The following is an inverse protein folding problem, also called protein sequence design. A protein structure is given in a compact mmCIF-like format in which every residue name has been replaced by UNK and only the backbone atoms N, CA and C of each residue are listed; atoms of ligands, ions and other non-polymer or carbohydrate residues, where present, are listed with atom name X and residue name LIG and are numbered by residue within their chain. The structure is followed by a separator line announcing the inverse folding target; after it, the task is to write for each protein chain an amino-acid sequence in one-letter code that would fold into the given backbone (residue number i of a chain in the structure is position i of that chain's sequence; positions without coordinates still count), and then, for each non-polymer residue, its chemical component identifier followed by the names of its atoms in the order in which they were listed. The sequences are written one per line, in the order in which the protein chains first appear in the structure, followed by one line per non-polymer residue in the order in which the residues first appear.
data_IF_968046790071
#
_entry.id   IF_968046790071
#
_cell.length_a   1.000
_cell.length_b   1.000
_cell.length_c   1.000
_cell.angle_alpha   90.00
_cell.angle_beta   90.00
_cell.angle_gamma   90.00
#
_symmetry.space_group_name_H-M   'P 1'
#
loop_
_entity.id
_entity.type
_entity.pdbx_description
1 polymer ?
#
# COMPACT_ATOMS: atom_id res chain seq x y z
N UNK A 1 47.78 -59.65 -11.97
CA UNK A 1 46.22 -59.36 -12.55
C UNK A 1 45.46 -59.53 -11.23
N UNK A 2 45.51 -58.14 -10.54
CA UNK A 2 44.22 -58.00 -10.04
C UNK A 2 43.72 -56.49 -9.95
N UNK A 3 42.52 -56.09 -10.38
CA UNK A 3 42.26 -55.20 -10.87
C UNK A 3 41.90 -53.65 -9.61
N UNK A 4 42.62 -52.42 -10.40
CA UNK A 4 41.87 -51.45 -9.83
C UNK A 4 40.41 -51.10 -9.72
N UNK A 5 39.76 -51.30 -8.43
CA UNK A 5 38.53 -50.49 -8.45
C UNK A 5 38.61 -48.78 -8.61
N UNK A 6 39.17 -48.26 -9.61
CA UNK A 6 38.87 -46.54 -9.80
C UNK A 6 37.11 -47.07 -9.54
N UNK A 7 36.86 -46.23 -8.50
CA UNK A 7 35.59 -45.97 -7.98
C UNK A 7 34.91 -44.72 -9.25
N UNK A 8 34.01 -45.70 -9.83
CA UNK A 8 33.65 -44.65 -10.29
C UNK A 8 32.91 -43.97 -9.78
N UNK A 9 33.40 -42.61 -10.29
CA UNK A 9 32.44 -41.22 -9.92
C UNK A 9 30.77 -41.49 -10.23
N UNK A 10 30.54 -41.86 -9.43
CA UNK A 10 29.08 -41.93 -9.36
C UNK A 10 28.75 -40.65 -9.55
N UNK A 11 28.54 -40.17 -11.39
CA UNK A 11 27.82 -39.44 -11.95
C UNK A 11 26.20 -38.66 -11.71
N UNK A 12 26.15 -38.41 -10.45
CA UNK A 12 24.83 -37.50 -10.06
C UNK A 12 24.21 -36.63 -11.10
N UNK A 13 23.27 -37.36 -11.85
CA UNK A 13 22.20 -36.48 -12.71
C UNK A 13 21.47 -35.73 -12.34
N UNK A 14 22.04 -34.25 -11.94
CA UNK A 14 21.32 -33.44 -11.64
C UNK A 14 20.07 -33.18 -13.05
N UNK A 15 19.00 -34.15 -12.77
CA UNK A 15 17.88 -34.08 -13.78
C UNK A 15 16.94 -32.39 -12.92
N UNK A 16 17.16 -31.47 -13.97
CA UNK A 16 16.78 -30.57 -14.04
C UNK A 16 15.44 -30.46 -14.46
N UNK A 17 14.42 -30.48 -13.52
CA UNK A 17 12.77 -29.91 -13.54
C UNK A 17 12.74 -29.46 -14.33
N UNK A 18 12.60 -29.80 -15.98
CA UNK A 18 12.21 -28.14 -16.88
C UNK A 18 10.85 -28.09 -16.93
N UNK A 19 10.14 -27.13 -16.78
CA UNK A 19 8.85 -27.09 -16.45
C UNK A 19 8.36 -26.62 -18.50
N UNK A 20 7.09 -27.96 -18.72
CA UNK A 20 7.04 -27.61 -20.11
C UNK A 20 6.75 -26.19 -20.72
N UNK A 21 7.16 -25.66 -21.71
CA UNK A 21 6.95 -24.19 -22.38
C UNK A 21 5.36 -23.81 -22.47
N UNK A 22 3.98 -25.65 -22.67
CA UNK A 22 3.04 -25.16 -22.93
C UNK A 22 2.52 -24.52 -21.72
N UNK A 23 2.68 -24.89 -20.29
CA UNK A 23 2.33 -24.19 -19.14
C UNK A 23 2.35 -22.56 -19.51
N UNK A 24 3.34 -21.85 -20.18
CA UNK A 24 3.35 -20.17 -19.85
C UNK A 24 2.86 -20.05 -20.78
N UNK A 25 2.50 -20.82 -22.11
CA UNK A 25 1.86 -20.32 -23.60
C UNK A 25 0.13 -20.52 -22.83
N UNK A 26 0.10 -21.74 -22.23
CA UNK A 26 -1.62 -21.40 -21.41
C UNK A 26 -1.99 -20.47 -20.49
N UNK A 27 -0.77 -19.99 -19.93
CA UNK A 27 -1.24 -18.81 -18.98
C UNK A 27 -1.24 -17.03 -19.40
N UNK A 28 -0.21 -16.84 -20.68
CA UNK A 28 -0.34 -15.74 -21.10
C UNK A 28 -1.26 -16.02 -22.28
N UNK A 29 -1.84 -16.45 -22.56
CA UNK A 29 -3.53 -16.54 -23.46
C UNK A 29 -4.76 -16.13 -22.38
N UNK A 30 -4.43 -17.00 -20.86
CA UNK A 30 -5.33 -16.40 -19.78
C UNK A 30 -5.31 -14.77 -19.14
N UNK A 31 -4.03 -14.59 -19.07
CA UNK A 31 -3.87 -12.76 -18.78
C UNK A 31 -4.08 -12.16 -19.76
N UNK A 32 -3.74 -12.57 -21.00
CA UNK A 32 -4.66 -11.55 -22.26
C UNK A 32 -5.92 -11.70 -21.90
N UNK A 33 -6.83 -12.27 -21.76
CA UNK A 33 -8.48 -12.66 -21.31
C UNK A 33 -8.10 -11.82 -20.18
N UNK A 34 -7.59 -11.90 -19.35
CA UNK A 34 -8.06 -10.82 -18.14
C UNK A 34 -7.54 -9.47 -18.26
N UNK A 35 -6.78 -9.13 -18.99
CA UNK A 35 -6.37 -8.11 -19.57
C UNK A 35 -7.54 -7.10 -20.53
N UNK A 36 -7.89 -8.23 -21.72
CA UNK A 36 -9.16 -7.29 -22.61
C UNK A 36 -10.77 -7.51 -21.11
N UNK A 37 -10.78 -8.09 -20.51
CA UNK A 37 -11.50 -8.02 -19.40
C UNK A 37 -11.64 -6.84 -18.54
N UNK A 38 -10.42 -6.44 -18.19
CA UNK A 38 -9.87 -5.35 -17.83
C UNK A 38 -10.65 -4.26 -18.12
N UNK A 39 -10.04 -4.07 -19.33
CA UNK A 39 -10.44 -3.03 -20.70
C UNK A 39 -12.15 -2.97 -20.97
N UNK A 40 -12.72 -4.13 -20.81
CA UNK A 40 -13.87 -4.03 -20.89
C UNK A 40 -14.83 -3.66 -20.33
N UNK A 41 -14.48 -3.80 -18.67
CA UNK A 41 -15.03 -3.37 -17.66
C UNK A 41 -15.12 -1.86 -17.58
N UNK A 42 -13.49 -1.14 -18.10
CA UNK A 42 -14.07 -0.14 -18.37
C UNK A 42 -15.20 0.79 -18.80
N UNK A 43 -15.54 0.32 -20.06
CA UNK A 43 -16.33 0.61 -20.88
C UNK A 43 -17.66 0.10 -20.55
N UNK A 44 -18.32 -0.80 -19.56
CA UNK A 44 -19.27 -0.34 -18.74
C UNK A 44 -19.51 -0.11 -17.43
N UNK A 45 -20.64 0.83 -17.86
CA UNK A 45 -20.93 1.34 -16.66
C UNK A 45 -22.16 1.38 -15.30
N UNK A 46 -21.51 0.40 -14.32
CA UNK A 46 -22.28 -0.56 -13.67
C UNK A 46 -23.20 1.00 -12.81
N UNK A 47 -24.53 0.18 -12.84
CA UNK A 47 -24.92 1.49 -12.17
C UNK A 47 -25.19 1.45 -10.60
N UNK A 48 -25.21 2.90 -10.07
CA UNK A 48 -25.00 2.92 -8.34
C UNK A 48 -25.48 1.79 -7.48
N UNK A 49 -24.92 1.74 -6.52
CA UNK A 49 -25.19 0.64 -5.59
C UNK A 49 -25.25 1.22 -4.48
N UNK A 50 -26.65 2.05 -4.51
CA UNK A 50 -27.08 3.15 -3.03
C UNK A 50 -26.00 4.23 -3.05
N UNK A 51 -25.60 4.27 -1.77
CA UNK A 51 -24.63 5.16 -1.50
C UNK A 51 -23.23 5.54 -2.40
N UNK A 52 -22.78 4.54 -3.08
CA UNK A 52 -21.14 4.15 -3.39
C UNK A 52 -21.89 4.59 -5.47
N UNK A 53 -20.98 5.22 -5.55
CA UNK A 53 -20.81 6.04 -7.36
C UNK A 53 -20.54 4.67 -8.29
N UNK A 54 -21.19 4.44 -9.01
CA UNK A 54 -20.97 3.66 -10.18
C UNK A 54 -19.58 3.55 -10.84
N UNK A 55 -18.69 5.16 -10.22
CA UNK A 55 -17.50 4.97 -10.69
C UNK A 55 -16.72 3.72 -10.06
N UNK A 56 -16.97 3.79 -8.44
CA UNK A 56 -16.33 3.47 -7.44
C UNK A 56 -16.55 1.24 -8.04
N UNK A 57 -17.71 1.29 -8.37
CA UNK A 57 -18.08 -0.06 -8.58
C UNK A 57 -17.06 -0.75 -9.49
N UNK A 58 -17.00 0.48 -10.96
CA UNK A 58 -16.16 0.14 -11.48
C UNK A 58 -14.74 -0.34 -11.59
N UNK A 59 -14.54 0.43 -10.82
CA UNK A 59 -12.79 0.33 -10.17
C UNK A 59 -12.46 -0.78 -9.13
N UNK A 60 -13.54 -1.01 -8.35
CA UNK A 60 -13.25 -2.33 -7.43
C UNK A 60 -13.88 -3.39 -8.12
N UNK A 61 -14.50 -3.65 -9.42
CA UNK A 61 -14.76 -4.77 -10.01
C UNK A 61 -13.15 -4.72 -11.42
N UNK A 62 -12.25 -3.74 -11.07
CA UNK A 62 -11.21 -3.57 -12.20
C UNK A 62 -10.11 -4.43 -11.41
N UNK A 63 -9.66 -3.40 -10.16
CA UNK A 63 -9.38 -4.35 -9.26
C UNK A 63 -9.19 -5.83 -8.93
N UNK A 64 -10.32 -6.26 -8.33
CA UNK A 64 -10.69 -7.92 -8.36
C UNK A 64 -10.01 -8.39 -9.27
N UNK A 65 -10.65 -8.08 -10.87
CA UNK A 65 -9.27 -9.11 -11.96
C UNK A 65 -8.05 -8.48 -12.12
N UNK A 66 -7.82 -7.67 -11.45
CA UNK A 66 -6.06 -7.02 -11.62
C UNK A 66 -5.46 -7.75 -10.25
N UNK A 67 -6.35 -8.45 -9.65
CA UNK A 67 -5.55 -8.94 -8.10
C UNK A 67 -5.67 -10.97 -8.68
N UNK A 68 -6.88 -11.17 -9.10
CA UNK A 68 -6.67 -12.63 -9.85
C UNK A 68 -5.04 -12.53 -10.87
N UNK A 69 -5.22 -11.71 -11.67
CA UNK A 69 -4.20 -11.31 -13.04
C UNK A 69 -2.92 -11.59 -12.19
N UNK A 70 -2.60 -10.37 -11.13
CA UNK A 70 -1.47 -10.38 -10.13
C UNK A 70 -1.23 -12.34 -9.73
N UNK A 71 -1.81 -12.43 -8.78
CA UNK A 71 -1.69 -14.30 -8.78
C UNK A 71 -1.34 -15.11 -9.52
N UNK A 72 -1.66 -15.44 -10.32
CA UNK A 72 -1.50 -15.74 -11.75
C UNK A 72 0.26 -15.78 -12.08
N UNK A 73 0.39 -14.47 -12.24
CA UNK A 73 1.58 -14.30 -12.80
C UNK A 73 2.66 -14.38 -11.55
N UNK A 74 2.84 -14.27 -10.37
CA UNK A 74 3.30 -14.54 -9.14
C UNK A 74 3.67 -16.25 -8.88
N UNK A 75 2.17 -16.96 -9.41
CA UNK A 75 2.42 -18.16 -9.06
C UNK A 75 2.75 -19.06 -10.19
N UNK A 76 3.09 -18.87 -11.64
CA UNK A 76 3.12 -19.67 -12.98
C UNK A 76 4.61 -18.78 -13.24
N UNK A 77 4.77 -17.60 -13.60
CA UNK A 77 5.99 -16.66 -14.42
C UNK A 77 7.03 -16.50 -13.02
N UNK A 78 6.57 -16.62 -11.91
CA UNK A 78 7.78 -16.18 -11.30
C UNK A 78 7.85 -17.79 -10.33
N UNK A 79 7.00 -18.71 -10.78
CA UNK A 79 7.80 -20.02 -10.83
C UNK A 79 7.75 -20.39 -9.01
N UNK A 80 6.82 -19.59 -8.16
CA UNK A 80 6.65 -19.83 -6.64
C UNK A 80 6.10 -21.12 -6.56
N UNK A 81 4.87 -21.85 -7.54
CA UNK A 81 4.76 -22.76 -7.55
C UNK A 81 5.80 -23.98 -7.08
N UNK A 82 6.80 -24.42 -8.24
CA UNK A 82 7.89 -24.91 -8.40
C UNK A 82 9.04 -24.69 -7.70
N UNK A 83 9.26 -23.43 -7.37
CA UNK A 83 10.20 -23.17 -6.85
C UNK A 83 10.38 -23.23 -5.60
N UNK A 84 11.90 -23.23 -4.81
CA UNK A 84 12.39 -23.83 -3.57
C UNK A 84 11.57 -23.22 -2.14
N UNK A 85 11.11 -23.91 -0.97
CA UNK A 85 10.83 -23.21 0.17
C UNK A 85 11.55 -22.24 0.17
N UNK A 86 12.96 -21.72 -0.07
CA UNK A 86 13.44 -20.21 0.40
C UNK A 86 12.75 -19.37 -0.99
N UNK A 87 12.23 -19.82 -1.60
CA UNK A 87 11.63 -18.86 -2.84
C UNK A 87 10.20 -18.23 -2.25
N UNK A 88 9.61 -19.58 -1.67
CA UNK A 88 8.00 -19.45 -1.28
C UNK A 88 8.34 -18.38 -0.40
N UNK A 89 9.13 -18.27 0.75
CA UNK A 89 8.90 -17.50 1.63
C UNK A 89 9.34 -15.90 1.55
N UNK A 90 10.49 -16.06 0.40
CA UNK A 90 10.85 -14.62 0.04
C UNK A 90 9.27 -13.94 -0.76
N UNK A 91 8.91 -14.40 -1.30
CA UNK A 91 7.29 -14.44 -1.86
C UNK A 91 6.66 -14.00 -1.34
N UNK A 92 6.38 -14.61 -0.10
CA UNK A 92 5.10 -14.32 1.30
C UNK A 92 5.93 -12.76 1.81
N UNK A 93 7.22 -12.96 1.78
CA UNK A 93 8.32 -11.12 2.40
C UNK A 93 7.34 -10.42 1.81
N UNK A 94 7.76 -10.62 0.39
CA UNK A 94 7.51 -9.39 -0.20
C UNK A 94 6.18 -8.62 0.01
N UNK A 95 5.04 -9.55 0.13
CA UNK A 95 3.98 -9.21 0.28
C UNK A 95 3.36 -8.62 2.10
N UNK A 96 4.19 -9.11 2.51
CA UNK A 96 4.91 -7.82 3.91
C UNK A 96 5.15 -6.98 3.88
N UNK A 97 6.11 -7.28 2.97
CA UNK A 97 7.06 -5.89 2.69
C UNK A 97 6.03 -5.06 1.90
N UNK A 98 5.24 -5.40 0.89
CA UNK A 98 4.24 -4.31 0.32
C UNK A 98 2.76 -3.78 1.18
N UNK A 99 2.09 -4.14 1.97
CA UNK A 99 1.39 -3.79 3.12
C UNK A 99 1.93 -3.04 4.30
N UNK A 100 3.26 -3.22 4.32
CA UNK A 100 4.19 -2.07 5.31
C UNK A 100 4.01 -0.93 4.35
N UNK A 101 4.22 -0.61 2.76
CA UNK A 101 3.97 0.40 2.09
C UNK A 101 3.07 0.69 1.79
N UNK A 102 1.85 -0.01 2.28
CA UNK A 102 0.71 0.44 2.33
C UNK A 102 0.09 1.38 3.57
N UNK A 103 0.32 1.26 4.58
CA UNK A 103 0.44 1.59 5.95
C UNK A 103 1.61 3.05 5.61
N UNK A 104 2.63 3.30 5.28
CA UNK A 104 3.24 4.28 5.28
C UNK A 104 2.44 5.25 4.17
N UNK A 105 2.15 4.93 3.09
CA UNK A 105 1.18 5.54 2.64
C UNK A 105 -0.18 6.32 3.04
N UNK A 106 -1.10 5.64 3.70
CA UNK A 106 -1.96 5.59 4.52
C UNK A 106 -1.55 7.15 5.82
N UNK A 107 -0.12 6.37 6.42
CA UNK A 107 0.34 7.90 6.74
C UNK A 107 0.08 8.85 6.58
N UNK A 108 1.05 8.75 5.41
CA UNK A 108 0.97 10.46 4.56
C UNK A 108 -0.01 11.39 4.74
N UNK A 109 -1.59 11.76 4.49
CA UNK A 109 -2.65 12.20 4.70
C UNK A 109 -2.97 12.29 5.89
N UNK A 110 -2.75 11.19 6.94
CA UNK A 110 -3.05 11.29 8.16
C UNK A 110 -2.57 12.75 9.21
N UNK A 111 -1.33 12.76 8.88
CA UNK A 111 -0.26 13.60 9.08
C UNK A 111 -1.04 15.09 9.06
N UNK A 112 -2.08 15.30 7.96
CA UNK A 112 -2.72 16.64 7.71
C UNK A 112 -3.17 16.81 8.61
N UNK A 113 -3.64 15.89 9.50
CA UNK A 113 -4.81 16.56 10.42
C UNK A 113 -3.67 16.24 11.98
N UNK A 114 -2.64 15.84 12.30
CA UNK A 114 -1.71 16.78 13.72
C UNK A 114 -1.60 17.75 13.68
N UNK A 115 -2.03 18.55 14.54
CA UNK A 115 -1.75 19.77 15.23
C UNK A 115 -0.16 20.19 15.54
N UNK A 116 0.38 20.66 14.49
CA UNK A 116 1.60 20.65 14.33
C UNK A 116 2.15 22.63 14.45
N UNK A 117 2.62 22.60 15.82
CA UNK A 117 2.71 23.79 16.35
C UNK A 117 4.19 24.45 15.37
N UNK A 118 3.66 24.93 14.32
CA UNK A 118 4.45 25.91 13.51
C UNK A 118 5.10 26.78 14.30
N UNK A 119 6.45 26.93 14.06
CA UNK A 119 7.30 27.99 14.61
C UNK A 119 6.77 29.21 13.63
N UNK A 120 6.78 29.48 12.40
CA UNK A 120 5.84 30.25 11.72
C UNK A 120 4.09 30.22 11.96
N UNK A 121 3.81 31.69 12.58
CA UNK A 121 2.87 31.54 12.44
C UNK A 121 2.13 32.19 11.30
N UNK A 122 1.45 31.23 10.53
CA UNK A 122 0.56 31.52 9.51
C UNK A 122 -0.51 32.33 9.30
N UNK A 123 -0.60 33.29 9.79
CA UNK A 123 -1.41 34.73 9.78
C UNK A 123 -1.88 34.62 7.99
N UNK A 124 -3.11 33.55 8.32
CA UNK A 124 -4.04 33.72 6.60
C UNK A 124 -4.91 32.61 6.17
N UNK A 125 -4.73 31.50 7.42
CA UNK A 125 -6.29 30.75 6.94
C UNK A 125 -7.26 30.82 8.94
N UNK A 126 -8.00 31.53 8.68
CA UNK A 126 -8.96 31.40 9.80
C UNK A 126 -9.53 30.49 10.33
N UNK A 127 -8.76 29.00 10.88
CA UNK A 127 -9.07 27.52 11.33
C UNK A 127 -9.94 28.37 12.45
N UNK A 128 -11.26 27.27 12.99
CA UNK A 128 -11.83 27.36 13.63
C UNK A 128 -11.59 27.83 15.72
N UNK A 129 -12.05 29.01 15.65
CA UNK A 129 -11.91 29.09 17.02
C UNK A 129 -12.33 28.10 18.26
N UNK A 130 -11.76 26.85 17.99
CA UNK A 130 -12.48 26.07 19.23
C UNK A 130 -11.09 24.97 19.27
N UNK A 131 -10.07 25.37 19.71
CA UNK A 131 -8.90 24.96 20.52
C UNK A 131 -7.94 23.56 20.39
N UNK A 132 -6.79 24.98 20.93
CA UNK A 132 -5.50 23.89 20.74
C UNK A 132 -4.32 25.12 20.01
N UNK A 133 -4.82 26.49 19.75
CA UNK A 133 -3.57 27.62 19.52
C UNK A 133 -2.79 27.81 20.34
N UNK A 134 -1.22 27.84 20.51
CA UNK A 134 -0.84 28.39 21.35
C UNK A 134 -0.66 30.44 21.28
N UNK A 135 -1.38 30.48 20.67
CA UNK A 135 -1.03 32.31 20.84
C UNK A 135 -2.48 32.68 21.58
N UNK A 136 -1.82 33.49 22.32
CA UNK A 136 -2.68 34.39 23.65
C UNK A 136 -4.01 34.71 22.48
N UNK A 137 -5.58 34.36 22.99
CA UNK A 137 -7.00 35.11 22.32
C UNK A 137 -7.18 36.41 22.68
N UNK A 138 -6.81 37.11 21.66
CA UNK A 138 -6.50 38.52 21.87
C UNK A 138 -8.29 39.35 21.67
N UNK A 139 -9.04 39.21 22.60
CA UNK A 139 -10.47 40.21 21.91
C UNK A 139 -10.29 41.59 21.45
N UNK A 140 -10.77 41.63 20.35
CA UNK A 140 -10.66 43.43 19.76
C UNK A 140 -11.20 43.67 20.75
N UNK A 141 -10.89 45.44 20.92
CA UNK A 141 -11.38 46.13 22.16
C UNK A 141 -12.65 46.39 21.85
N UNK A 142 -13.68 46.32 22.14
CA UNK A 142 -15.19 46.95 22.40
C UNK A 142 -15.40 48.26 23.34
N UNK A 143 -15.66 49.04 22.45
CA UNK A 143 -15.63 50.61 22.99
C UNK A 143 -15.25 50.93 24.61
N UNK A 144 -14.04 51.09 24.78
CA UNK A 144 -14.03 51.74 26.04
C UNK A 144 -12.88 50.64 26.77
N UNK A 145 -12.41 49.38 26.83
CA UNK A 145 -12.11 48.46 27.16
C UNK A 145 -10.92 48.02 26.45
N UNK A 146 -9.93 47.78 27.12
CA UNK A 146 -8.21 47.55 26.45
C UNK A 146 -8.20 46.18 26.35
N UNK A 147 -7.25 45.39 25.48
CA UNK A 147 -7.93 44.42 24.43
C UNK A 147 -7.49 43.40 25.72
N UNK A 148 -8.16 42.13 26.23
CA UNK A 148 -7.89 41.06 27.29
C UNK A 148 -7.06 40.54 26.64
N UNK A 149 -6.20 40.01 26.72
CA UNK A 149 -5.19 38.82 26.24
C UNK A 149 -5.74 37.60 27.52
N UNK A 150 -6.50 36.89 26.46
CA UNK A 150 -7.12 36.14 27.61
C UNK A 150 -6.11 34.56 27.36
N UNK A 151 -5.21 34.41 28.68
CA UNK A 151 -4.19 33.54 28.94
C UNK A 151 -5.13 31.91 28.70
N UNK A 152 -4.02 31.63 27.64
CA UNK A 152 -4.31 30.55 27.47
C UNK A 152 -3.80 29.24 28.38
N UNK A 153 -4.54 29.20 29.99
CA UNK A 153 -3.82 28.68 31.13
C UNK A 153 -3.86 27.04 30.44
N UNK A 154 -2.59 26.31 29.92
CA UNK A 154 -2.48 25.34 29.54
C UNK A 154 -0.87 24.96 30.49
N UNK A 155 -1.05 24.91 31.91
CA UNK A 155 -0.24 24.26 32.67
C UNK A 155 1.11 23.90 32.40
N UNK A 156 1.79 24.96 32.59
CA UNK A 156 3.47 25.26 32.56
C UNK A 156 3.46 24.77 33.79
N UNK A 157 3.37 23.54 34.70
CA UNK A 157 4.04 23.44 35.90
C UNK A 157 5.52 23.97 35.88
N UNK A 158 5.65 24.84 36.98
CA UNK A 158 7.60 25.24 36.67
C UNK A 158 8.38 23.50 37.53
N UNK A 159 9.13 22.97 37.00
CA UNK A 159 9.77 22.17 37.99
C UNK A 159 10.62 22.92 37.93
N UNK A 160 10.66 22.99 39.78
CA UNK A 160 11.39 23.08 40.84
C UNK A 160 12.93 22.46 40.40
#
# INVERSE_FOLDING_TARGET
MAKTPLQAAAHHSHEHHVVPTFTYIKVLVALTILMLLTIGASYVNFPALGPISGAIVNQTVALIIAIVKAFLVVWIFMGVKWGTQLTKMWAALGFVWFFLLGLILIDYPMRAYEVNQGWEGEVGKARHVTDGSALPRVVPPTTGHQPEVLDNDINVRPRQ
#
